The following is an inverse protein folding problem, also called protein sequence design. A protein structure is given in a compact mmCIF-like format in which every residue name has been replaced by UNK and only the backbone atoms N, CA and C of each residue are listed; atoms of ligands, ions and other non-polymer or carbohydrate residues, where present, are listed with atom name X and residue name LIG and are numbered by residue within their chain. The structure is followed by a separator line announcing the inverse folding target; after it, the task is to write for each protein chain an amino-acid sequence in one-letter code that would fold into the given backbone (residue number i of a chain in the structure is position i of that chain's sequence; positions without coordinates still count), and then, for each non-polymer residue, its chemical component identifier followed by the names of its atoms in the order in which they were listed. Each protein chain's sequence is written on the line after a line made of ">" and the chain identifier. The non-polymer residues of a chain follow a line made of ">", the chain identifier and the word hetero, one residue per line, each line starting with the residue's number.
data_IF_507498399526
#
_entry.id   IF_507498399526
#
_cell.length_a   1.000
_cell.length_b   1.000
_cell.length_c   1.000
_cell.angle_alpha   90.00
_cell.angle_beta   90.00
_cell.angle_gamma   90.00
#
_symmetry.space_group_name_H-M   'P 1'
#
loop_
_entity.id
_entity.type
_entity.pdbx_description
1 polymer ?
#
# COMPACT_ATOMS: atom_id res chain seq x y z
N UNK A 1 1.50 5.15 -16.16
CA UNK A 1 0.26 4.78 -16.47
C UNK A 1 -1.22 5.09 -15.62
N UNK A 2 -2.47 4.90 -16.23
CA UNK A 2 -3.46 5.77 -15.96
C UNK A 2 -3.98 5.06 -14.62
N UNK A 3 -4.43 5.68 -13.55
CA UNK A 3 -4.57 5.09 -12.43
C UNK A 3 -6.14 4.25 -12.70
N UNK A 4 -6.63 3.04 -12.47
CA UNK A 4 -7.64 2.09 -12.57
C UNK A 4 -8.72 2.96 -12.11
N UNK A 5 -9.46 4.56 -11.47
CA UNK A 5 -10.22 4.55 -11.18
C UNK A 5 -10.12 6.09 -12.46
N UNK A 6 -9.28 6.49 -12.98
CA UNK A 6 -9.08 7.05 -14.23
C UNK A 6 -9.74 6.19 -15.86
N UNK A 7 -9.66 5.13 -15.64
CA UNK A 7 -9.92 3.77 -16.74
C UNK A 7 -11.24 3.41 -16.86
N UNK A 8 -11.31 4.09 -15.14
CA UNK A 8 -12.77 3.21 -15.42
C UNK A 8 -14.18 4.68 -15.39
N UNK A 9 -13.33 5.32 -15.07
CA UNK A 9 -13.93 6.97 -15.53
C UNK A 9 -14.25 7.09 -17.07
N UNK A 10 -13.24 7.00 -17.73
CA UNK A 10 -13.45 6.41 -19.33
C UNK A 10 -14.36 5.77 -19.78
N UNK A 11 -14.70 4.62 -19.33
CA UNK A 11 -15.22 3.26 -19.29
C UNK A 11 -14.57 2.36 -20.35
N UNK A 12 -13.47 2.18 -20.01
CA UNK A 12 -12.38 1.51 -20.78
C UNK A 12 -12.80 0.00 -19.60
N UNK A 13 -12.57 0.00 -18.41
CA UNK A 13 -12.88 -0.48 -17.37
C UNK A 13 -14.30 -0.48 -16.55
N UNK A 14 -14.41 -1.78 -15.80
CA UNK A 14 -15.40 -1.62 -14.39
C UNK A 14 -14.67 -2.06 -13.19
N UNK A 15 -14.52 -1.29 -11.87
CA UNK A 15 -14.20 -1.97 -10.93
C UNK A 15 -15.32 -2.85 -10.55
N UNK A 16 -15.10 -3.76 -10.04
CA UNK A 16 -16.02 -4.57 -9.43
C UNK A 16 -15.82 -5.01 -8.04
N UNK A 17 -14.82 -4.75 -7.22
CA UNK A 17 -14.83 -4.28 -5.48
C UNK A 17 -12.60 -3.80 -5.39
N UNK A 18 -13.17 -4.01 -4.38
CA UNK A 18 -11.39 -3.29 -3.70
C UNK A 18 -10.96 -4.65 -2.82
N UNK A 19 -9.52 -4.83 -2.39
CA UNK A 19 -9.37 -5.71 -1.82
C UNK A 19 -8.70 -4.61 -0.60
N UNK A 20 -9.56 -3.97 0.35
CA UNK A 20 -9.20 -2.94 1.16
C UNK A 20 -10.19 -4.04 2.69
N UNK A 21 -9.73 -2.92 3.44
CA UNK A 21 -11.01 -3.60 4.44
C UNK A 21 -11.99 -2.54 4.76
N UNK A 22 -12.30 -1.56 4.40
CA UNK A 22 -12.88 -0.58 4.02
C UNK A 22 -13.34 -0.25 2.73
N UNK A 23 -14.51 0.40 2.41
CA UNK A 23 -14.68 1.21 1.18
C UNK A 23 -13.90 2.18 1.03
N UNK A 24 -13.69 3.03 -0.10
CA UNK A 24 -12.52 3.98 -0.45
C UNK A 24 -13.48 4.93 -0.69
N UNK A 25 -13.22 6.04 0.02
CA UNK A 25 -13.79 7.73 -0.24
C UNK A 25 -14.02 8.20 -1.66
N UNK A 26 -13.15 7.38 -2.73
CA UNK A 26 -13.45 8.31 -4.09
C UNK A 26 -13.41 6.95 -4.71
N UNK A 27 -13.99 5.57 -4.10
CA UNK A 27 -14.84 4.65 -5.12
C UNK A 27 -16.12 4.01 -3.85
N UNK A 28 -16.88 4.89 -3.18
CA UNK A 28 -18.21 4.81 -2.60
C UNK A 28 -19.34 3.86 -2.88
N UNK A 29 -19.15 3.57 -4.00
CA UNK A 29 -20.12 2.54 -4.78
C UNK A 29 -19.31 1.16 -5.05
N UNK A 30 -18.06 0.96 -4.91
CA UNK A 30 -17.28 -0.20 -5.03
C UNK A 30 -17.43 -0.98 -3.45
N UNK A 31 -17.82 -2.27 -3.50
CA UNK A 31 -17.88 -2.88 -2.08
C UNK A 31 -16.20 -3.22 -1.95
N UNK A 32 -15.89 -3.55 -0.73
CA UNK A 32 -14.72 -4.30 -0.34
C UNK A 32 -14.90 -5.83 -0.79
N UNK A 33 -13.83 -6.78 -0.79
CA UNK A 33 -13.94 -7.90 -0.85
C UNK A 33 -14.24 -8.89 0.75
N UNK A 34 -13.63 -8.36 1.16
CA UNK A 34 -14.24 -8.51 3.03
C UNK A 34 -15.72 -8.69 2.81
N UNK A 35 -16.53 -7.62 2.38
CA UNK A 35 -17.76 -7.43 2.67
C UNK A 35 -18.46 -8.71 2.15
N UNK A 36 -17.59 -9.73 1.44
CA UNK A 36 -18.51 -10.57 1.03
C UNK A 36 -17.63 -12.05 1.61
N UNK A 37 -16.42 -11.86 1.44
CA UNK A 37 -15.36 -12.84 1.43
C UNK A 37 -14.59 -12.83 2.82
N UNK A 38 -15.02 -12.58 3.90
CA UNK A 38 -14.26 -12.72 5.34
C UNK A 38 -12.45 -12.50 5.09
N UNK A 39 -11.84 -11.78 5.50
CA UNK A 39 -10.40 -12.43 5.64
C UNK A 39 -9.72 -11.73 4.32
N UNK A 40 -10.16 -11.80 3.46
CA UNK A 40 -9.91 -11.17 1.79
C UNK A 40 -9.11 -9.76 1.91
N UNK A 41 -8.06 -9.29 2.53
CA UNK A 41 -7.60 -8.03 2.16
C UNK A 41 -6.04 -8.33 1.86
N UNK A 42 -5.62 -7.39 0.93
CA UNK A 42 -4.11 -6.95 0.00
C UNK A 42 -4.13 -5.53 -0.20
N UNK A 43 -3.78 -5.01 0.48
CA UNK A 43 -2.89 -3.77 0.50
C UNK A 43 -1.64 -3.47 -0.13
N UNK A 44 -1.41 -2.73 -1.04
CA UNK A 44 0.14 -2.63 -1.77
C UNK A 44 0.48 -1.38 -0.54
N UNK A 45 1.70 -1.75 -0.23
CA UNK A 45 2.30 -0.48 -0.06
C UNK A 45 3.44 -0.24 -0.65
N UNK A 46 4.38 0.61 -0.03
CA UNK A 46 5.62 1.34 -0.89
C UNK A 46 6.19 1.74 0.70
N UNK A 47 7.22 1.86 0.50
CA UNK A 47 8.45 2.23 1.77
C UNK A 47 9.66 2.46 1.13
N UNK A 48 10.34 3.02 2.20
CA UNK A 48 11.81 3.35 1.86
C UNK A 48 12.55 2.11 2.76
N UNK A 49 13.64 1.45 2.30
CA UNK A 49 14.56 0.75 2.92
C UNK A 49 15.98 1.79 2.86
N UNK A 50 17.06 1.15 4.03
CA UNK A 50 18.53 1.96 3.97
C UNK A 50 19.41 0.32 4.18
N UNK A 51 20.46 0.36 3.75
CA UNK A 51 21.74 -0.72 3.86
C UNK A 51 21.49 -1.14 5.44
N UNK A 52 21.59 -2.95 6.09
CA UNK A 52 21.86 -3.13 7.20
C UNK A 52 22.65 -2.91 7.61
N UNK A 53 22.54 -2.39 8.96
CA UNK A 53 23.60 -1.51 9.75
C UNK A 53 23.70 -0.12 9.86
N UNK A 54 23.05 0.79 8.86
CA UNK A 54 22.42 1.88 8.81
C UNK A 54 22.41 2.71 10.27
N UNK A 55 23.10 3.40 10.97
CA UNK A 55 23.37 3.78 12.32
C UNK A 55 21.65 4.60 12.29
N UNK A 56 21.15 4.40 13.50
CA UNK A 56 19.68 5.14 13.70
C UNK A 56 19.32 6.56 13.53
N UNK A 57 20.74 7.12 14.25
CA UNK A 57 20.64 8.51 13.76
C UNK A 57 20.12 9.10 12.43
N UNK A 58 20.81 8.41 11.72
CA UNK A 58 20.33 8.48 10.14
C UNK A 58 18.72 7.68 9.61
N UNK A 59 18.74 6.78 10.14
CA UNK A 59 16.78 6.41 10.04
C UNK A 59 16.27 7.00 10.40
N UNK A 60 16.51 7.71 11.64
CA UNK A 60 15.64 8.74 12.28
C UNK A 60 15.54 9.92 11.65
N UNK A 61 16.53 11.00 11.53
CA UNK A 61 16.59 11.95 10.05
C UNK A 61 15.79 12.09 8.64
N UNK A 62 16.11 10.17 7.97
CA UNK A 62 15.28 10.16 6.76
C UNK A 62 14.41 10.10 7.00
N UNK A 63 13.68 9.16 8.31
CA UNK A 63 11.97 9.20 8.66
C UNK A 63 11.75 10.46 8.85
N UNK A 64 12.37 11.43 9.25
CA UNK A 64 11.31 12.38 9.68
C UNK A 64 11.50 13.59 8.52
N UNK A 65 12.13 13.49 7.37
CA UNK A 65 12.30 14.05 6.20
C UNK A 65 11.22 13.45 5.66
N UNK A 66 10.96 12.13 5.50
CA UNK A 66 10.09 11.68 4.62
C UNK A 66 8.85 11.77 5.27
N UNK A 67 8.16 12.29 6.22
CA UNK A 67 7.29 12.27 7.21
C UNK A 67 7.06 13.49 6.46
N UNK A 68 7.91 14.75 6.77
CA UNK A 68 7.43 15.67 6.52
C UNK A 68 6.67 15.79 5.37
N UNK A 69 7.56 15.28 3.93
CA UNK A 69 7.43 15.30 2.61
C UNK A 69 6.09 14.72 2.37
N UNK A 70 5.82 13.87 3.29
CA UNK A 70 4.52 13.15 3.03
C UNK A 70 3.33 14.01 3.34
N UNK A 71 3.54 15.14 4.16
CA UNK A 71 2.70 16.55 4.43
C UNK A 71 2.79 17.55 3.89
N UNK A 72 3.37 17.67 2.27
CA UNK A 72 3.58 18.83 1.41
C UNK A 72 2.38 18.47 0.46
N UNK A 73 1.51 19.13 0.42
CA UNK A 73 0.22 19.34 -0.58
C UNK A 73 0.41 18.75 -1.63
N UNK A 74 1.12 18.98 -2.71
CA UNK A 74 1.82 18.84 -4.09
C UNK A 74 2.35 17.18 -3.84
N UNK A 75 3.37 16.99 -3.30
CA UNK A 75 3.17 15.54 -3.06
C UNK A 75 2.13 14.76 -2.93
N UNK A 76 1.25 15.18 -1.92
CA UNK A 76 -0.02 14.62 -1.41
C UNK A 76 -0.54 14.43 -2.86
N UNK A 77 -0.85 15.59 -3.60
CA UNK A 77 -1.22 15.50 -4.75
C UNK A 77 -1.03 14.41 -5.93
N UNK A 78 0.16 14.57 -5.81
CA UNK A 78 0.91 13.31 -7.00
C UNK A 78 1.00 12.49 -6.91
N UNK A 79 1.12 12.03 -5.64
CA UNK A 79 0.25 10.45 -4.67
C UNK A 79 -0.67 10.45 -5.50
N UNK A 80 -2.05 11.08 -5.22
CA UNK A 80 -3.46 11.02 -5.61
C UNK A 80 -3.33 10.57 -6.65
N UNK A 81 -2.86 11.48 -7.99
CA UNK A 81 -2.60 11.07 -8.79
C UNK A 81 -2.45 9.32 -10.11
N UNK A 82 -0.93 9.01 -8.91
CA UNK A 82 -0.80 7.75 -9.29
C UNK A 82 -1.89 6.66 -8.47
N UNK A 83 -3.18 6.85 -8.11
CA UNK A 83 -3.49 5.93 -6.64
C UNK A 83 -2.63 5.75 -5.33
N UNK A 84 -1.79 6.22 -5.22
CA UNK A 84 -1.08 5.85 -3.95
C UNK A 84 -1.96 6.91 -3.11
N UNK A 85 -1.94 6.49 -1.32
CA UNK A 85 -2.10 7.18 -0.63
C UNK A 85 -1.39 7.37 0.72
N UNK A 86 -1.07 8.37 0.71
CA UNK A 86 -0.16 9.25 1.59
C UNK A 86 0.07 8.59 2.98
N UNK A 87 0.80 7.90 3.40
CA UNK A 87 0.60 7.26 4.59
C UNK A 87 2.07 7.21 5.20
N UNK A 88 2.48 7.23 6.62
CA UNK A 88 3.61 7.39 7.38
C UNK A 88 3.63 6.48 8.44
N UNK A 89 4.63 5.99 9.00
CA UNK A 89 4.88 4.87 10.00
C UNK A 89 5.92 5.56 10.66
N UNK A 90 6.48 5.06 12.11
CA UNK A 90 7.86 4.84 12.45
C UNK A 90 8.39 3.76 11.66
N UNK A 91 9.71 3.54 11.72
CA UNK A 91 10.86 2.91 11.54
C UNK A 91 10.56 1.12 12.11
N UNK A 92 10.19 1.09 12.93
CA UNK A 92 9.69 0.11 13.64
C UNK A 92 8.39 -0.28 13.45
N UNK A 93 7.34 0.27 13.12
CA UNK A 93 6.23 -0.30 12.76
C UNK A 93 6.42 -0.94 11.29
N UNK A 94 7.18 0.50 10.28
CA UNK A 94 7.09 -0.55 9.13
C UNK A 94 8.35 -1.51 8.99
N UNK A 95 9.27 -1.60 9.63
CA UNK A 95 9.75 -3.38 9.86
C UNK A 95 8.99 -4.29 10.54
N UNK A 96 7.90 -3.56 11.30
CA UNK A 96 7.03 -4.45 12.40
C UNK A 96 5.95 -5.10 10.95
N UNK A 97 5.34 -4.40 9.45
CA UNK A 97 4.87 -4.76 8.67
C UNK A 97 5.42 -5.50 8.05
N UNK A 98 6.36 -5.39 7.64
CA UNK A 98 7.68 -6.46 6.39
C UNK A 98 7.55 -7.76 7.07
N UNK A 99 7.96 -7.71 8.19
CA UNK A 99 7.78 -8.88 8.93
C UNK A 99 6.38 -9.58 8.77
N UNK A 100 5.08 -9.26 8.97
CA UNK A 100 4.48 -10.08 9.12
C UNK A 100 3.88 -10.65 7.52
N UNK A 101 4.07 -9.43 6.61
CA UNK A 101 3.94 -9.73 5.14
C UNK A 101 4.73 -10.70 4.66
N UNK A 102 6.02 -10.63 5.25
CA UNK A 102 7.07 -11.95 4.65
C UNK A 102 6.36 -13.14 5.08
N UNK A 103 5.73 -13.34 6.28
CA UNK A 103 5.07 -14.26 7.26
C UNK A 103 4.06 -14.85 6.24
N UNK A 104 3.21 -13.78 6.18
CA UNK A 104 1.87 -14.14 5.43
C UNK A 104 2.17 -14.63 4.24
N UNK A 105 2.57 -14.11 3.48
CA UNK A 105 3.11 -14.00 1.70
C UNK A 105 4.35 -15.49 1.83
N UNK A 106 4.99 -16.11 2.68
CA UNK A 106 6.11 -17.13 2.82
C UNK A 106 5.05 -18.13 3.20
N UNK A 107 3.86 -18.17 3.59
CA UNK A 107 2.76 -18.94 4.16
C UNK A 107 1.78 -19.45 2.83
N UNK A 108 1.37 -18.69 2.65
CA UNK A 108 0.59 -18.51 1.28
C UNK A 108 0.91 -19.10 0.14
N UNK A 109 2.01 -18.76 -0.66
CA UNK A 109 2.50 -18.72 -2.00
C UNK A 109 2.80 -20.33 -2.16
N UNK A 110 3.41 -20.78 -1.43
CA UNK A 110 3.84 -22.75 -1.29
C UNK A 110 2.43 -23.07 -1.20
N UNK A 111 0.90 -22.81 -0.43
CA UNK A 111 0.24 -23.60 -0.51
C UNK A 111 -1.16 -23.43 -1.33
N UNK A 112 -0.70 -22.45 -2.40
CA UNK A 112 -1.57 -22.23 -4.10
C UNK A 112 -0.66 -22.63 -4.56
N UNK A 113 0.72 -23.21 -4.73
CA UNK A 113 1.35 -24.03 -5.78
C UNK A 113 2.34 -22.94 -6.68
N UNK A 114 2.10 -21.74 -6.12
CA UNK A 114 2.76 -20.75 -6.80
C UNK A 114 4.22 -20.71 -6.96
N UNK A 115 4.99 -20.72 -7.67
CA UNK A 115 6.81 -20.97 -7.90
C UNK A 115 7.44 -19.68 -8.80
N UNK A 116 8.40 -19.42 -8.34
CA UNK A 116 9.43 -18.48 -8.89
C UNK A 116 9.44 -19.07 -10.50
N UNK A 117 9.44 -18.06 -11.61
CA UNK A 117 10.07 -18.05 -12.71
C UNK A 117 11.22 -18.59 -12.69
#
# INVERSE_FOLDING_TARGET
>A
MAAPASQAQAGMIRIIAVAEKTRLPELPDTPTIDETIPGVINIGWNGLLAPAGTPAPIIDKLNAVAVAALKTPDVVAKMKLQGLHAMSSTPAEFASLIAREVDYWGAIIPAIGIQPE
#
